data_IF_465591195278
#
_entry.id   IF_465591195278
#
_cell.length_a   1.000
_cell.length_b   1.000
_cell.length_c   1.000
_cell.angle_alpha   90.00
_cell.angle_beta   90.00
_cell.angle_gamma   90.00
#
_symmetry.space_group_name_H-M   'P 1'
#
loop_
_entity.id
_entity.type
_entity.pdbx_description
1 polymer ?
#
# COMPACT_ATOMS: atom_id res chain seq x y z
N UNK A 1 -30.06 -2.94 9.73
CA UNK A 1 -30.20 -1.89 10.21
C UNK A 1 -28.53 -1.04 9.61
N UNK A 2 -28.34 -0.94 8.01
CA UNK A 2 -27.64 -0.21 7.72
C UNK A 2 -27.19 1.03 7.63
N UNK A 3 -26.29 1.76 8.53
CA UNK A 3 -26.54 3.02 8.87
C UNK A 3 -26.16 3.56 7.22
N UNK A 4 -26.62 4.86 6.81
CA UNK A 4 -26.39 5.54 5.53
C UNK A 4 -25.16 6.07 5.55
N UNK A 5 -24.15 5.88 4.94
CA UNK A 5 -22.97 6.14 4.63
C UNK A 5 -23.42 8.08 4.64
N UNK A 6 -22.56 9.01 5.41
CA UNK A 6 -22.64 10.17 4.75
C UNK A 6 -21.88 10.58 3.50
N UNK A 7 -22.64 11.47 2.50
CA UNK A 7 -22.56 11.97 1.42
C UNK A 7 -21.16 12.85 1.32
N UNK A 8 -20.15 12.15 0.52
CA UNK A 8 -19.20 13.64 0.90
C UNK A 8 -19.50 14.34 -0.27
N UNK A 9 -18.83 15.59 0.19
CA UNK A 9 -19.03 16.69 0.01
C UNK A 9 -18.01 17.38 -1.41
N UNK A 10 -16.57 16.17 -1.46
CA UNK A 10 -16.04 16.10 -2.81
C UNK A 10 -15.53 14.51 -3.13
N UNK A 11 -16.44 14.02 -3.98
CA UNK A 11 -16.14 12.60 -4.79
C UNK A 11 -16.20 11.43 -3.40
N UNK A 12 -16.12 10.48 -4.13
CA UNK A 12 -16.59 9.05 -4.12
C UNK A 12 -15.44 8.51 -2.77
N UNK A 13 -15.99 8.64 -1.45
CA UNK A 13 -15.27 8.10 -0.50
C UNK A 13 -15.06 6.45 -1.10
N UNK A 14 -13.83 6.22 -1.43
CA UNK A 14 -13.68 4.63 -1.17
C UNK A 14 -13.00 3.74 0.27
N UNK A 15 -13.49 3.09 0.71
CA UNK A 15 -12.99 2.15 1.82
C UNK A 15 -12.33 1.45 1.36
N UNK A 16 -10.94 1.71 1.85
CA UNK A 16 -9.88 0.38 1.61
C UNK A 16 -9.92 -0.46 2.94
N UNK A 17 -9.49 -1.74 2.81
CA UNK A 17 -9.04 -2.54 4.00
C UNK A 17 -7.48 -2.54 4.15
N UNK A 18 -7.36 -2.09 5.40
CA UNK A 18 -5.75 -2.29 5.85
C UNK A 18 -5.50 -3.67 6.72
N UNK A 19 -4.64 -4.47 6.22
CA UNK A 19 -4.64 -5.59 7.08
C UNK A 19 -3.61 -5.62 7.97
N UNK A 20 -3.56 -5.19 9.20
CA UNK A 20 -2.76 -4.66 10.80
C UNK A 20 -2.28 -5.89 11.06
N UNK A 21 -0.75 -6.09 11.21
CA UNK A 21 -0.31 -7.23 12.73
C UNK A 21 0.39 -6.42 13.60
N UNK A 22 -0.17 -7.30 15.36
CA UNK A 22 0.52 -6.64 16.02
C UNK A 22 0.71 -7.59 17.24
N UNK A 23 2.05 -7.42 17.82
CA UNK A 23 2.21 -8.73 18.94
C UNK A 23 1.66 -7.71 20.46
N UNK A 24 0.74 -9.48 20.92
CA UNK A 24 0.38 -8.62 22.65
C UNK A 24 1.97 -8.22 23.28
N UNK A 25 1.73 -6.80 23.98
CA UNK A 25 2.77 -6.67 25.09
C UNK A 25 3.28 -7.95 26.26
N UNK A 26 2.11 -8.57 26.66
CA UNK A 26 1.94 -9.60 27.67
C UNK A 26 2.59 -11.43 26.81
N UNK A 27 2.48 -11.02 25.54
CA UNK A 27 2.95 -12.70 25.08
C UNK A 27 4.66 -13.01 25.35
N UNK A 28 4.43 -14.36 25.43
CA UNK A 28 5.53 -14.94 25.89
C UNK A 28 6.30 -15.59 24.90
N UNK A 29 5.69 -15.24 23.19
CA UNK A 29 6.20 -15.32 22.07
C UNK A 29 6.43 -14.68 21.83
N UNK A 30 6.86 -13.48 22.33
CA UNK A 30 7.07 -11.67 20.84
C UNK A 30 8.18 -12.54 19.72
N UNK A 31 9.48 -13.07 20.00
CA UNK A 31 10.22 -13.46 19.36
C UNK A 31 10.04 -14.02 18.17
N UNK A 32 9.47 -15.00 18.20
CA UNK A 32 8.63 -16.05 17.31
C UNK A 32 7.65 -15.22 16.54
N UNK A 33 6.78 -14.32 17.23
CA UNK A 33 5.75 -13.36 16.72
C UNK A 33 6.45 -12.44 15.79
N UNK A 34 7.34 -11.92 15.76
CA UNK A 34 8.36 -10.69 15.26
C UNK A 34 8.76 -11.47 14.03
N UNK A 35 9.71 -12.73 13.77
CA UNK A 35 10.02 -13.80 13.03
C UNK A 35 8.39 -13.65 12.17
N UNK A 36 7.49 -14.62 12.50
CA UNK A 36 6.24 -14.39 11.55
C UNK A 36 5.76 -12.65 10.76
N UNK A 37 6.04 -11.63 11.42
CA UNK A 37 5.56 -10.72 11.15
C UNK A 37 6.64 -10.12 9.78
N UNK A 38 7.71 -10.46 10.10
CA UNK A 38 8.79 -10.20 9.47
C UNK A 38 8.48 -11.29 7.63
N UNK A 39 8.15 -12.26 7.76
CA UNK A 39 7.83 -12.97 7.28
C UNK A 39 6.58 -12.73 6.45
N UNK A 40 5.86 -12.12 6.74
CA UNK A 40 4.59 -11.68 5.79
C UNK A 40 4.71 -10.36 5.41
N UNK A 41 6.14 -10.03 5.62
CA UNK A 41 6.30 -8.39 5.22
C UNK A 41 7.61 -8.39 4.10
N UNK A 42 7.62 -10.14 3.65
CA UNK A 42 8.47 -10.39 3.01
C UNK A 42 8.41 -10.34 1.26
N UNK A 43 9.57 -9.91 0.82
CA UNK A 43 9.13 -9.38 -0.65
C UNK A 43 8.23 -10.35 -1.20
N UNK A 44 8.65 -11.66 -1.06
CA UNK A 44 8.09 -13.15 -1.83
C UNK A 44 6.06 -13.33 -1.31
N UNK A 45 6.04 -13.24 -0.45
CA UNK A 45 4.62 -12.82 0.44
C UNK A 45 3.45 -11.62 -0.28
N UNK A 46 4.76 -10.82 0.32
CA UNK A 46 4.07 -9.66 -0.12
C UNK A 46 3.80 -9.27 -1.98
N UNK A 47 4.45 -9.49 -2.36
CA UNK A 47 4.56 -9.80 -3.70
C UNK A 47 2.96 -11.03 -4.69
N UNK A 48 2.65 -12.05 -3.44
CA UNK A 48 1.94 -12.90 -3.55
C UNK A 48 0.35 -12.16 -3.14
N UNK A 49 0.55 -11.36 -2.10
CA UNK A 49 -0.81 -10.45 -1.54
C UNK A 49 -0.85 -9.37 -2.85
N UNK A 50 -0.06 -9.25 -3.56
CA UNK A 50 0.38 -7.56 -4.34
C UNK A 50 -0.60 -8.67 -5.63
N UNK A 51 -0.96 -9.77 -6.35
CA UNK A 51 -1.10 -10.21 -6.93
C UNK A 51 -3.30 -9.58 -7.08
N UNK A 52 -3.80 -9.57 -5.55
CA UNK A 52 -5.21 -9.07 -5.57
C UNK A 52 -5.36 -8.02 -4.71
N UNK A 53 -4.18 -7.44 -3.65
CA UNK A 53 -4.56 -6.34 -3.13
C UNK A 53 -2.70 -5.30 -3.19
N UNK A 54 -3.35 -4.51 -2.37
CA UNK A 54 -1.62 -3.79 -2.35
C UNK A 54 -0.93 -3.42 -1.42
N UNK A 55 0.75 -4.16 -1.88
CA UNK A 55 1.19 -4.54 -1.21
C UNK A 55 2.27 -3.50 -0.39
N UNK A 56 2.42 -3.43 1.33
CA UNK A 56 3.40 -2.18 1.59
C UNK A 56 4.59 -2.29 1.60
N UNK A 57 5.12 -3.72 1.17
CA UNK A 57 6.35 -3.49 1.24
C UNK A 57 6.94 -3.03 -0.57
N UNK A 58 7.70 -2.01 -0.54
CA UNK A 58 8.16 -1.00 -2.07
C UNK A 58 8.64 -1.77 -3.15
N UNK A 59 9.34 -2.86 -2.94
CA UNK A 59 10.40 -3.35 -3.62
C UNK A 59 9.07 -4.85 -4.21
N UNK A 60 7.76 -5.16 -3.47
CA UNK A 60 7.16 -6.06 -3.79
C UNK A 60 6.11 -5.31 -4.77
N UNK A 61 5.72 -4.15 -4.47
CA UNK A 61 4.55 -3.17 -4.98
C UNK A 61 5.46 -2.48 -6.26
N UNK A 62 6.63 -2.07 -6.50
CA UNK A 62 7.12 -1.97 -7.98
C UNK A 62 6.71 -2.93 -8.88
N UNK A 63 7.20 -4.49 -8.48
CA UNK A 63 6.98 -5.59 -9.31
C UNK A 63 5.19 -5.77 -9.44
N UNK A 64 4.88 -5.87 -8.78
CA UNK A 64 2.94 -5.78 -9.05
C UNK A 64 2.51 -5.07 -9.86
N UNK A 65 3.37 -3.46 -9.82
CA UNK A 65 2.93 -2.46 -10.77
C UNK A 65 3.17 -2.96 -12.48
N UNK A 66 5.11 -3.54 -12.25
CA UNK A 66 5.18 -3.80 -13.49
C UNK A 66 4.46 -4.96 -14.41
N UNK A 67 4.13 -6.09 -13.81
CA UNK A 67 2.98 -6.95 -13.92
C UNK A 67 2.10 -6.55 -14.81
N UNK A 68 1.10 -5.67 -13.71
CA UNK A 68 0.02 -5.06 -14.25
C UNK A 68 -0.21 -4.46 -15.17
N UNK A 69 1.34 -3.11 -15.50
CA UNK A 69 1.51 -2.90 -16.77
C UNK A 69 1.60 -3.85 -18.21
N UNK A 70 2.35 -4.41 -17.59
CA UNK A 70 2.78 -5.56 -19.02
C UNK A 70 1.45 -6.55 -19.02
N UNK A 71 0.36 -6.90 -18.35
CA UNK A 71 -0.94 -7.01 -18.45
C UNK A 71 -2.01 -6.45 -19.44
N UNK A 72 -1.73 -4.88 -18.98
CA UNK A 72 -2.75 -4.36 -19.75
C UNK A 72 -2.15 -3.92 -21.17
N UNK A 73 -0.71 -3.83 -21.52
CA UNK A 73 -0.48 -4.08 -22.70
C UNK A 73 -0.57 -5.01 -23.25
N UNK A 74 -0.28 -6.30 -22.55
CA UNK A 74 -0.98 -7.99 -23.47
C UNK A 74 -2.73 -7.42 -23.79
N UNK A 75 -3.61 -6.25 -23.41
CA UNK A 75 -4.52 -6.61 -23.17
C UNK A 75 -5.45 -5.25 -24.28
N UNK A 76 -4.17 -4.46 -24.84
CA UNK A 76 -4.37 -3.79 -25.49
C UNK A 76 -4.32 -2.15 -25.03
N UNK A 77 -4.04 -2.07 -23.64
CA UNK A 77 -4.50 -0.92 -22.98
C UNK A 77 -3.10 0.24 -23.09
N UNK A 78 -3.13 1.53 -22.92
CA UNK A 78 -1.95 2.35 -22.65
C UNK A 78 -1.40 2.49 -21.30
N UNK A 79 -0.78 1.45 -20.90
CA UNK A 79 0.32 0.73 -19.80
C UNK A 79 0.64 2.38 -19.42
N UNK A 80 1.55 3.28 -20.59
CA UNK A 80 2.26 4.37 -20.80
C UNK A 80 1.15 5.49 -19.66
N UNK A 81 0.41 5.61 -20.09
CA UNK A 81 -0.49 7.18 -19.56
C UNK A 81 -1.36 6.55 -18.54
N UNK A 82 -1.40 5.17 -18.15
CA UNK A 82 -1.47 5.04 -16.40
C UNK A 82 -0.18 4.96 -15.65
N UNK A 83 0.55 4.54 -16.32
CA UNK A 83 1.70 4.60 -15.06
C UNK A 83 2.42 6.01 -14.73
N UNK A 84 2.31 6.77 -15.61
CA UNK A 84 2.03 8.54 -15.90
C UNK A 84 1.62 9.04 -14.75
N UNK A 85 -0.28 8.78 -14.93
CA UNK A 85 -1.02 8.79 -13.48
C UNK A 85 -0.72 8.08 -12.15
N UNK A 86 0.00 7.08 -12.26
CA UNK A 86 0.51 6.93 -11.36
C UNK A 86 1.64 7.62 -10.75
N UNK A 87 2.50 7.82 -11.63
CA UNK A 87 3.42 8.78 -10.36
C UNK A 87 3.38 10.48 -10.61
N UNK A 88 2.21 11.04 -11.20
CA UNK A 88 1.56 11.85 -10.57
C UNK A 88 1.08 12.18 -9.39
N UNK A 89 0.20 11.03 -9.22
CA UNK A 89 -0.55 10.26 -7.74
C UNK A 89 0.22 10.77 -6.84
N UNK A 90 1.13 9.65 -7.08
CA UNK A 90 2.45 9.66 -6.03
C UNK A 90 3.37 10.35 -5.78
N UNK A 91 3.53 11.51 -6.98
CA UNK A 91 4.42 12.47 -7.03
C UNK A 91 3.54 13.46 -6.06
N UNK A 92 2.30 13.34 -5.85
CA UNK A 92 1.47 14.89 -5.42
C UNK A 92 1.15 14.35 -3.36
N UNK A 93 0.93 12.97 -3.59
CA UNK A 93 0.79 12.50 -2.23
C UNK A 93 2.12 12.41 -1.30
N UNK A 94 3.52 12.29 -2.08
CA UNK A 94 4.33 13.04 -1.74
C UNK A 94 5.04 14.00 -0.70
N UNK A 95 3.92 15.19 -1.13
CA UNK A 95 4.03 16.67 -0.68
C UNK A 95 3.52 16.29 0.75
N UNK A 96 4.37 15.86 1.71
CA UNK A 96 4.46 16.05 3.03
C UNK A 96 3.77 17.62 3.18
N UNK A 97 3.74 18.63 2.33
CA UNK A 97 3.15 20.06 2.82
C UNK A 97 1.61 19.88 3.39
N UNK A 98 0.46 18.45 2.38
CA UNK A 98 -0.51 18.50 2.64
C UNK A 98 -0.89 17.89 4.59
N UNK A 99 0.50 17.39 5.00
CA UNK A 99 -0.19 16.68 6.83
C UNK A 99 0.79 17.77 7.73
N UNK A 100 1.58 18.44 7.13
CA UNK A 100 2.60 19.62 8.09
C UNK A 100 3.43 18.74 8.92
N UNK A 101 3.48 17.74 8.62
CA UNK A 101 5.20 16.87 9.14
C UNK A 101 6.01 17.47 8.63
N UNK A 102 7.51 17.36 9.20
CA UNK A 102 8.54 17.32 9.15
C UNK A 102 9.00 15.90 8.00
N UNK A 103 9.69 16.48 7.24
CA UNK A 103 10.46 15.36 6.22
C UNK A 103 10.96 14.66 7.49
N UNK A 104 11.81 14.91 8.09
CA UNK A 104 12.74 14.48 9.51
C UNK A 104 12.49 13.08 9.91
N UNK A 105 10.70 12.95 10.26
CA UNK A 105 10.08 12.27 11.52
C UNK A 105 9.96 11.23 9.96
N UNK A 106 9.63 11.35 9.18
CA UNK A 106 9.59 9.78 8.20
C UNK A 106 11.09 9.10 7.65
N UNK A 107 12.08 9.70 7.55
CA UNK A 107 13.17 9.48 7.08
C UNK A 107 13.83 8.16 8.58
N UNK A 108 13.17 8.86 9.50
CA UNK A 108 13.87 7.82 10.95
C UNK A 108 13.39 6.60 10.89
N UNK A 109 12.69 6.04 10.20
CA UNK A 109 12.11 4.56 10.09
C UNK A 109 12.69 3.57 9.24
N UNK A 110 13.49 3.20 9.50
CA UNK A 110 14.65 1.95 8.96
C UNK A 110 14.91 1.18 9.83
#
# INVERSE_FOLDING_TARGET
>A
MLLLRPRPEYGDTKAFRAYNAGINSKSIYKDEAWKFIKYLLSDDIQLYIGEKDIPVNKRAGQKVLENQLERMTEHGFDANANLQVFKDINSTLNKNAALQVPDELLNTTW
#
